data_IF_404993361592
#
_entry.id   IF_404993361592
#
_cell.length_a   1.000
_cell.length_b   1.000
_cell.length_c   1.000
_cell.angle_alpha   90.00
_cell.angle_beta   90.00
_cell.angle_gamma   90.00
#
_symmetry.space_group_name_H-M   'P 1'
#
loop_
_entity.id
_entity.type
_entity.pdbx_description
1 polymer ?
#
# COMPACT_ATOMS: atom_id res chain seq x y z
N UNK A 1 9.84 -12.27 6.80
CA UNK A 1 10.64 -11.45 6.98
C UNK A 1 10.16 -11.87 8.64
N UNK A 2 11.73 -11.65 9.57
CA UNK A 2 11.13 -11.93 10.75
C UNK A 2 10.09 -11.00 11.70
N UNK A 3 9.44 -11.36 12.66
CA UNK A 3 8.14 -10.95 13.04
C UNK A 3 8.66 -9.94 13.89
N UNK A 4 9.41 -10.00 14.87
CA UNK A 4 10.47 -9.10 15.57
C UNK A 4 10.49 -7.80 15.41
N UNK A 5 10.74 -7.38 13.90
CA UNK A 5 10.97 -6.39 13.01
C UNK A 5 9.75 -5.43 12.37
N UNK A 6 8.44 -6.23 12.72
CA UNK A 6 7.36 -5.79 12.25
C UNK A 6 6.58 -4.39 12.76
N UNK A 7 6.51 -3.43 11.81
CA UNK A 7 5.76 -2.08 12.34
C UNK A 7 3.99 -2.17 12.08
N UNK A 8 3.63 -2.86 11.39
CA UNK A 8 2.48 -2.73 11.18
C UNK A 8 2.01 -4.13 10.49
N UNK A 9 0.67 -4.37 10.63
CA UNK A 9 -0.42 -5.88 9.93
C UNK A 9 -1.59 -4.72 10.37
N UNK A 10 -2.23 -4.80 8.94
CA UNK A 10 -3.40 -3.60 8.72
C UNK A 10 -4.31 -4.34 7.42
N UNK A 11 -5.60 -5.08 8.14
CA UNK A 11 -5.94 -5.22 6.98
C UNK A 11 -7.61 -4.57 7.15
N UNK A 12 -7.97 -3.96 5.73
CA UNK A 12 -9.22 -3.70 5.86
C UNK A 12 -10.10 -4.07 4.84
N UNK A 13 -11.51 -4.08 4.91
CA UNK A 13 -12.56 -4.54 3.64
C UNK A 13 -13.34 -3.45 3.02
N UNK A 14 -13.54 -3.68 2.02
CA UNK A 14 -14.96 -3.37 1.21
C UNK A 14 -15.33 -4.01 0.30
N UNK A 15 -16.84 -3.77 -0.06
CA UNK A 15 -17.67 -4.53 -1.31
C UNK A 15 -17.24 -3.51 -2.40
N UNK A 16 -17.48 -4.32 -3.36
CA UNK A 16 -17.17 -4.15 -5.27
C UNK A 16 -18.59 -4.37 -5.75
N UNK A 17 -19.43 -3.88 -5.84
CA UNK A 17 -20.35 -3.96 -6.92
C UNK A 17 -20.12 -4.47 -8.36
N UNK A 18 -19.61 -5.07 -8.74
CA UNK A 18 -19.31 -6.25 -9.76
C UNK A 18 -19.01 -7.48 -9.61
N UNK A 19 -19.51 -8.00 -10.89
CA UNK A 19 -19.07 -9.45 -11.24
C UNK A 19 -17.44 -9.72 -10.87
N UNK A 20 -16.54 -10.93 -10.06
CA UNK A 20 -15.61 -11.03 -10.18
C UNK A 20 -14.74 -11.26 -11.55
N UNK A 21 -14.91 -12.16 -12.46
CA UNK A 21 -14.74 -11.68 -13.74
C UNK A 21 -14.78 -10.50 -14.69
N UNK A 22 -15.17 -9.36 -13.97
CA UNK A 22 -14.70 -8.01 -14.82
C UNK A 22 -13.50 -6.96 -13.94
N UNK A 23 -13.38 -7.68 -12.71
CA UNK A 23 -11.90 -7.44 -11.92
C UNK A 23 -10.97 -7.82 -12.25
N UNK A 24 -9.93 -6.60 -12.39
CA UNK A 24 -8.51 -7.04 -12.91
C UNK A 24 -7.92 -6.13 -12.03
N UNK A 25 -7.17 -6.53 -10.83
CA UNK A 25 -5.90 -5.57 -9.84
C UNK A 25 -5.01 -5.18 -10.26
N UNK A 26 -4.06 -5.88 -11.29
CA UNK A 26 -3.37 -5.49 -11.49
C UNK A 26 -3.14 -4.59 -12.86
N UNK A 27 -4.34 -4.86 -13.65
CA UNK A 27 -4.54 -3.66 -14.61
C UNK A 27 -5.36 -2.70 -14.13
N UNK A 28 -5.87 -2.31 -13.26
CA UNK A 28 -6.52 -1.21 -12.22
C UNK A 28 -5.28 -0.50 -11.69
N UNK A 29 -4.06 -1.45 -11.02
CA UNK A 29 -3.59 -1.01 -9.86
C UNK A 29 -2.21 0.12 -11.18
N UNK A 30 -1.76 -0.86 -12.04
CA UNK A 30 -0.74 -0.19 -12.72
C UNK A 30 -1.29 0.60 -14.04
N UNK A 31 -2.57 0.98 -14.18
CA UNK A 31 -3.29 2.19 -14.95
C UNK A 31 -3.92 3.82 -14.34
N UNK A 32 -3.62 2.93 -12.55
CA UNK A 32 -4.44 4.10 -11.56
C UNK A 32 -3.78 5.82 -12.16
N UNK A 33 -4.20 6.67 -12.42
CA UNK A 33 -4.18 8.00 -13.01
C UNK A 33 -3.59 8.85 -11.37
N UNK A 34 -3.08 9.84 -11.52
CA UNK A 34 -2.65 10.55 -10.39
C UNK A 34 -3.47 11.56 -9.81
N UNK A 35 -4.53 11.61 -10.86
CA UNK A 35 -5.60 12.25 -10.12
C UNK A 35 -7.16 11.22 -9.65
N UNK A 36 -6.84 10.05 -9.52
CA UNK A 36 -7.88 8.92 -9.24
C UNK A 36 -6.84 8.15 -8.04
N UNK A 37 -5.37 8.22 -7.71
CA UNK A 37 -5.12 8.34 -6.61
C UNK A 37 -4.86 8.94 -5.60
N UNK A 38 -4.93 10.31 -5.83
CA UNK A 38 -5.27 11.53 -4.99
C UNK A 38 -6.65 11.63 -4.70
N UNK A 39 -7.29 11.02 -5.19
CA UNK A 39 -9.29 11.11 -5.09
C UNK A 39 -8.96 9.63 -4.11
N UNK A 40 -8.39 8.91 -3.25
CA UNK A 40 -8.60 8.26 -2.95
C UNK A 40 -8.11 8.25 -1.15
N UNK A 41 -7.11 8.97 -1.42
CA UNK A 41 -6.69 10.11 -0.16
C UNK A 41 -5.90 11.24 0.27
N UNK A 42 -6.32 11.85 0.81
CA UNK A 42 -5.93 13.44 1.09
C UNK A 42 -4.01 13.49 1.67
N UNK A 43 -3.37 11.62 1.99
CA UNK A 43 -2.44 11.66 1.93
C UNK A 43 -1.42 11.29 0.86
N UNK A 44 -2.03 11.03 -0.55
CA UNK A 44 -1.65 10.73 -1.73
C UNK A 44 -1.33 11.93 -2.22
N UNK A 45 -0.19 12.06 -2.86
CA UNK A 45 0.53 12.69 -3.41
C UNK A 45 0.65 13.18 -5.03
N UNK A 46 1.50 11.58 -5.27
CA UNK A 46 1.55 11.37 -6.86
C UNK A 46 2.00 9.77 -6.90
N UNK A 47 1.48 9.14 -8.31
CA UNK A 47 1.81 8.02 -8.33
C UNK A 47 2.47 8.12 -9.94
N UNK A 48 3.00 7.18 -10.26
CA UNK A 48 3.90 7.17 -11.77
C UNK A 48 3.98 5.36 -11.89
N UNK A 49 4.31 4.87 -12.89
CA UNK A 49 4.49 3.22 -13.27
C UNK A 49 6.02 3.23 -14.21
N UNK A 50 6.49 2.04 -13.89
CA UNK A 50 7.94 2.44 -14.69
C UNK A 50 8.10 0.45 -15.28
N UNK A 51 8.90 0.19 -15.70
CA UNK A 51 9.52 -1.63 -15.52
C UNK A 51 10.88 -1.57 -15.27
N UNK A 52 10.61 -2.41 -13.89
CA UNK A 52 12.16 -2.81 -13.56
C UNK A 52 13.21 -3.25 -14.35
N UNK A 53 14.55 -3.63 -13.85
CA UNK A 53 15.15 -4.13 -15.09
C UNK A 53 15.14 -5.27 -14.77
N UNK A 54 14.60 -6.55 -14.05
CA UNK A 54 13.71 -7.33 -13.84
C UNK A 54 13.00 -7.74 -14.77
N UNK A 55 12.29 -6.97 -15.73
CA UNK A 55 10.72 -7.02 -16.69
C UNK A 55 9.92 -7.22 -15.78
N UNK A 56 10.03 -6.75 -14.25
CA UNK A 56 8.43 -6.65 -13.78
C UNK A 56 8.19 -5.19 -13.05
N UNK A 57 6.96 -5.05 -13.57
CA UNK A 57 5.79 -3.73 -13.43
C UNK A 57 6.44 -3.43 -12.09
N UNK A 58 6.86 -1.88 -11.81
CA UNK A 58 6.20 -1.26 -10.29
C UNK A 58 5.35 -0.24 -10.65
N UNK A 59 4.99 0.18 -9.63
CA UNK A 59 4.26 1.38 -9.23
C UNK A 59 5.15 2.31 -8.48
N UNK A 60 5.45 3.55 -8.52
CA UNK A 60 5.84 4.48 -7.85
C UNK A 60 4.79 5.11 -7.19
N UNK A 61 4.73 5.36 -5.62
CA UNK A 61 3.63 5.89 -5.15
C UNK A 61 4.05 6.67 -4.38
N UNK A 62 3.83 7.95 -4.12
CA UNK A 62 4.22 9.48 -3.10
C UNK A 62 3.23 9.59 -1.94
N UNK A 63 3.46 9.38 -1.24
CA UNK A 63 2.45 9.39 0.26
C UNK A 63 2.78 10.64 1.48
N UNK A 64 2.48 11.24 2.21
CA UNK A 64 2.73 11.87 3.29
C UNK A 64 1.66 10.82 4.50
N UNK A 65 2.47 9.95 5.37
CA UNK A 65 1.25 9.21 6.41
C UNK A 65 2.23 9.71 8.05
N UNK A 66 1.36 10.59 8.41
CA UNK A 66 1.96 11.14 9.74
C UNK A 66 2.78 12.23 9.81
N UNK A 67 2.70 13.05 8.66
CA UNK A 67 3.73 13.93 8.29
C UNK A 67 5.04 13.79 7.52
N UNK A 68 5.26 12.32 7.66
CA UNK A 68 6.56 11.95 7.00
C UNK A 68 6.58 11.52 5.21
N UNK A 69 6.55 12.54 4.37
CA UNK A 69 6.91 12.13 3.22
C UNK A 69 7.62 10.55 3.15
N UNK A 70 6.69 10.08 1.79
CA UNK A 70 7.41 8.46 1.68
C UNK A 70 7.09 8.17 0.34
N UNK A 71 8.42 7.61 -0.66
CA UNK A 71 8.66 7.21 -1.60
C UNK A 71 8.23 5.50 -1.94
N UNK A 72 7.14 4.98 -2.13
CA UNK A 72 7.01 3.56 -2.27
C UNK A 72 7.63 2.75 -3.75
N UNK A 73 8.81 2.27 -3.76
CA UNK A 73 8.93 1.70 -5.21
C UNK A 73 8.20 0.11 -5.02
N UNK A 74 7.23 -0.19 -5.54
CA UNK A 74 6.25 -1.11 -5.44
C UNK A 74 6.67 -2.20 -6.70
N UNK A 75 7.40 -2.91 -6.30
CA UNK A 75 7.10 -4.16 -7.70
C UNK A 75 6.13 -5.50 -7.10
N UNK A 76 5.79 -5.68 -8.50
CA UNK A 76 4.91 -6.86 -8.64
C UNK A 76 5.67 -8.41 -8.13
N UNK A 77 4.95 -9.10 -6.84
CA UNK A 77 5.39 -10.04 -6.47
C UNK A 77 4.24 -11.45 -6.80
N UNK A 78 2.98 -11.00 -6.94
CA UNK A 78 1.43 -12.05 -7.06
C UNK A 78 1.00 -11.03 -8.36
N UNK A 79 0.69 -11.26 -9.12
CA UNK A 79 0.08 -10.47 -10.46
C UNK A 79 -1.22 -10.95 -10.66
N UNK A 80 -2.40 -11.64 -10.44
CA UNK A 80 -3.47 -12.68 -10.80
C UNK A 80 -4.82 -11.23 -10.63
N UNK A 81 -5.29 -11.78 -11.63
CA UNK A 81 -6.43 -10.67 -11.47
C UNK A 81 -7.09 -10.29 -10.49
N UNK A 82 -7.48 -11.48 -9.42
CA UNK A 82 -8.09 -11.08 -8.15
C UNK A 82 -6.71 -11.38 -6.94
N UNK A 83 -5.90 -11.04 -7.24
CA UNK A 83 -4.93 -11.26 -5.92
C UNK A 83 -3.63 -10.48 -6.57
N UNK A 84 -3.39 -9.57 -6.02
CA UNK A 84 -2.51 -8.84 -6.34
C UNK A 84 -1.21 -8.62 -4.83
N UNK A 85 -0.24 -8.39 -4.96
CA UNK A 85 1.20 -8.36 -3.78
C UNK A 85 2.22 -7.69 -4.88
N UNK A 86 2.38 -6.38 -3.91
CA UNK A 86 3.25 -5.48 -4.46
C UNK A 86 4.49 -5.32 -3.33
N UNK A 87 5.72 -5.35 -3.49
CA UNK A 87 6.75 -5.29 -2.64
C UNK A 87 7.26 -4.26 -2.56
N UNK A 88 7.85 -3.60 -1.38
CA UNK A 88 8.73 -2.26 -1.89
C UNK A 88 9.94 -1.95 -0.23
N UNK A 89 10.94 -1.63 -0.75
CA UNK A 89 11.86 -0.98 -0.10
C UNK A 89 11.46 0.58 -0.28
N UNK A 90 11.22 1.02 1.21
CA UNK A 90 10.43 2.17 0.55
C UNK A 90 11.41 3.52 1.14
N UNK A 91 11.21 4.31 0.74
CA UNK A 91 12.16 5.90 1.56
C UNK A 91 10.81 6.35 2.23
N UNK A 92 11.58 7.22 3.50
CA UNK A 92 10.94 7.53 4.36
C UNK A 92 11.91 8.80 4.83
N UNK A 93 10.88 9.94 4.59
CA UNK A 93 11.56 11.42 5.10
C UNK A 93 11.37 11.85 6.07
N UNK A 94 12.09 11.83 7.10
CA UNK A 94 11.86 12.43 8.51
C UNK A 94 12.58 13.44 9.02
N UNK A 95 12.84 14.36 10.13
CA UNK A 95 13.38 15.62 10.50
C UNK A 95 14.67 15.29 10.20
N UNK A 96 14.93 14.30 10.81
CA UNK A 96 16.30 13.23 11.79
C UNK A 96 17.14 12.68 10.15
N UNK A 97 16.68 12.89 8.66
CA UNK A 97 16.80 11.99 7.74
C UNK A 97 16.33 10.95 7.27
N UNK A 98 16.44 10.48 5.96
CA UNK A 98 16.15 9.43 5.34
C UNK A 98 16.22 7.85 6.07
N UNK A 99 15.48 7.69 5.92
CA UNK A 99 15.45 5.80 6.47
C UNK A 99 14.02 4.86 5.26
N UNK A 100 14.70 3.66 5.57
CA UNK A 100 14.18 2.64 4.08
C UNK A 100 12.75 1.58 5.16
N UNK A 101 12.11 1.61 4.68
CA UNK A 101 10.88 0.41 5.55
C UNK A 101 10.60 -0.59 4.27
N UNK A 102 10.35 -1.80 4.86
CA UNK A 102 9.63 -2.48 3.89
C UNK A 102 8.38 -2.76 3.81
N UNK A 103 7.93 -2.66 2.85
CA UNK A 103 6.46 -2.60 2.50
C UNK A 103 5.99 -3.64 1.87
N UNK A 104 4.86 -4.38 2.27
CA UNK A 104 4.33 -5.40 1.73
C UNK A 104 2.39 -4.66 1.10
N UNK A 105 2.21 -4.23 0.21
CA UNK A 105 0.69 -3.99 0.07
C UNK A 105 -0.03 -5.14 -0.90
N UNK A 106 -1.05 -5.80 -0.18
CA UNK A 106 -2.26 -6.95 -0.65
C UNK A 106 -3.17 -6.60 -0.98
N UNK A 107 -3.54 -6.81 -2.25
CA UNK A 107 -4.88 -6.86 -2.61
C UNK A 107 -5.57 -8.08 -2.98
N UNK A 108 -6.50 -7.99 -2.40
CA UNK A 108 -7.37 -9.77 -2.86
C UNK A 108 -8.59 -9.31 -3.39
N UNK A 109 -9.87 -9.72 -3.51
CA UNK A 109 -11.44 -9.88 -4.53
C UNK A 109 -11.86 -11.27 -3.92
N UNK A 110 -12.41 -11.75 -3.67
CA UNK A 110 -13.40 -12.98 -3.30
C UNK A 110 -14.80 -12.71 -3.40
N UNK A 111 -15.75 -13.39 -4.39
CA UNK A 111 -16.83 -13.37 -4.80
C UNK A 111 -17.80 -13.77 -3.78
N UNK A 112 -18.40 -12.45 -3.37
CA UNK A 112 -19.61 -13.26 -2.10
C UNK A 112 -20.95 -13.42 -3.08
N UNK A 113 -21.52 -12.76 -4.38
CA UNK A 113 -22.41 -13.00 -4.88
C UNK A 113 -22.12 -12.56 -6.79
N UNK A 114 -23.26 -12.97 -7.41
CA UNK A 114 -23.26 -12.58 -8.98
C UNK A 114 -22.62 -11.90 -9.30
N UNK A 115 -22.93 -10.20 -8.38
CA UNK A 115 -22.55 -8.72 -8.63
C UNK A 115 -22.09 -8.09 -7.54
N UNK A 116 -21.41 -8.54 -6.65
CA UNK A 116 -20.87 -7.97 -5.47
C UNK A 116 -19.49 -8.86 -5.19
N UNK A 117 -18.28 -8.64 -4.56
CA UNK A 117 -16.86 -8.78 -4.26
C UNK A 117 -16.71 -8.51 -2.87
N UNK A 118 -15.55 -8.92 -2.12
CA UNK A 118 -15.17 -8.45 -0.91
C UNK A 118 -14.41 -7.75 -1.40
N UNK A 119 -13.36 -7.13 -1.34
CA UNK A 119 -12.39 -6.65 -1.62
C UNK A 119 -11.29 -6.35 -0.15
N UNK A 120 -10.09 -7.15 -0.36
CA UNK A 120 -9.45 -6.54 1.28
C UNK A 120 -7.81 -5.74 1.02
N UNK A 121 -7.92 -5.09 1.15
CA UNK A 121 -6.75 -4.26 1.53
C UNK A 121 -5.75 -4.35 2.42
N UNK A 122 -4.59 -4.93 2.28
CA UNK A 122 -3.37 -5.13 3.28
C UNK A 122 -2.17 -4.70 3.38
N UNK A 123 -1.61 -3.78 4.32
CA UNK A 123 -0.34 -3.69 4.87
C UNK A 123 0.40 -3.69 5.70
N UNK A 124 1.09 -4.77 5.16
CA UNK A 124 2.40 -5.06 6.50
C UNK A 124 3.65 -3.80 5.84
N UNK A 125 3.94 -3.96 7.35
CA UNK A 125 5.60 -2.98 7.40
C UNK A 125 6.68 -3.57 8.45
N UNK A 126 7.66 -3.76 7.34
CA UNK A 126 8.88 -3.91 8.93
C UNK A 126 9.90 -3.10 8.29
N UNK A 127 10.55 -2.82 9.97
CA UNK A 127 11.60 -1.80 9.79
C UNK A 127 13.66 -2.71 9.22
N UNK A 128 14.26 -1.53 9.07
CA UNK A 128 14.95 -2.39 8.40
C UNK A 128 16.46 -2.13 8.94
N UNK A 129 17.49 -2.42 8.99
CA UNK A 129 18.59 -2.40 9.90
C UNK A 129 18.91 -0.98 9.88
N UNK A 130 18.74 -0.23 8.67
CA UNK A 130 19.28 1.32 8.42
C UNK A 130 18.30 2.04 9.52
N UNK A 131 16.91 1.50 9.47
CA UNK A 131 15.46 2.15 10.48
C UNK A 131 16.02 1.82 11.80
N UNK A 132 16.53 0.67 12.37
CA UNK A 132 16.66 0.23 13.55
C UNK A 132 17.57 0.76 14.20
N UNK A 133 18.95 0.86 13.36
CA UNK A 133 20.25 1.44 13.81
C UNK A 133 20.06 3.42 13.83
N UNK A 134 18.81 3.70 12.92
CA UNK A 134 19.07 5.20 13.21
C UNK A 134 18.29 5.59 14.94
N UNK A 135 17.37 4.94 14.76
CA UNK A 135 16.30 4.69 15.89
C UNK A 135 17.59 4.27 17.28
N UNK A 136 18.67 3.46 17.55
CA UNK A 136 19.23 3.37 18.49
C UNK A 136 20.26 4.37 18.37
N UNK A 137 20.82 4.91 17.33
CA UNK A 137 21.41 6.87 17.45
C UNK A 137 20.77 7.41 17.79
N UNK A 138 19.52 7.46 17.93
CA UNK A 138 18.51 8.77 18.76
C UNK A 138 17.98 8.40 19.97
N UNK A 139 18.25 6.85 20.36
CA UNK A 139 17.59 6.85 21.57
C UNK A 139 16.25 6.46 21.92
N UNK A 140 15.52 6.20 20.72
CA UNK A 140 14.11 6.10 20.53
C UNK A 140 14.02 3.85 20.85
N UNK A 141 13.59 3.36 21.34
CA UNK A 141 12.91 2.09 21.44
C UNK A 141 12.09 1.51 19.92
N UNK A 142 12.20 0.46 19.78
CA UNK A 142 11.69 0.27 18.61
C UNK A 142 9.91 0.43 18.80
N UNK A 143 9.52 -0.18 20.17
CA UNK A 143 8.09 -0.36 20.45
C UNK A 143 8.06 0.98 20.64
N UNK A 144 8.58 1.98 21.28
CA UNK A 144 7.72 3.43 21.15
C UNK A 144 7.96 3.75 19.78
N UNK A 145 8.74 3.69 18.50
CA UNK A 145 8.34 3.89 17.76
C UNK A 145 7.09 3.39 16.76
N UNK A 146 7.08 1.95 17.03
CA UNK A 146 6.10 1.09 16.58
C UNK A 146 4.61 1.82 17.34
N UNK A 147 4.24 2.16 18.57
CA UNK A 147 3.38 2.49 19.28
C UNK A 147 2.63 3.87 18.55
N UNK A 148 3.74 4.76 17.78
CA UNK A 148 3.52 6.09 17.35
C UNK A 148 3.29 5.81 16.48
N UNK A 149 3.91 4.68 15.07
CA UNK A 149 3.62 4.94 13.91
C UNK A 149 2.22 3.88 13.60
N UNK A 150 2.18 2.57 14.18
CA UNK A 150 0.72 1.96 13.58
C UNK A 150 -0.17 2.29 13.46
N UNK A 151 -0.55 3.32 14.70
CA UNK A 151 -2.12 3.92 14.37
C UNK A 151 -2.12 4.98 13.39
N UNK A 152 -1.04 5.70 12.98
CA UNK A 152 -1.27 6.93 11.77
C UNK A 152 -1.36 5.58 10.56
N UNK A 153 -0.50 4.29 10.35
CA UNK A 153 -0.61 3.72 9.45
C UNK A 153 -2.04 2.76 8.96
N UNK A 154 -2.52 2.34 10.35
CA UNK A 154 -3.62 1.94 10.62
C UNK A 154 -5.13 2.83 9.85
N UNK A 155 -4.86 3.92 10.24
CA UNK A 155 -5.86 4.66 9.97
C UNK A 155 -6.13 5.18 8.59
N UNK A 156 -4.59 5.62 8.39
CA UNK A 156 -4.39 5.83 6.64
C UNK A 156 -5.28 4.47 5.64
N UNK A 157 -4.60 3.10 5.65
CA UNK A 157 -5.30 1.88 5.44
C UNK A 157 -6.50 1.95 5.32
N UNK A 158 -7.07 1.95 6.45
CA UNK A 158 -8.75 2.12 6.81
C UNK A 158 -9.32 3.21 5.83
N UNK A 159 -8.91 4.57 5.83
CA UNK A 159 -9.51 5.53 5.20
C UNK A 159 -9.19 5.13 3.74
N UNK A 160 -8.37 4.88 3.01
CA UNK A 160 -8.37 4.63 1.76
C UNK A 160 -8.89 3.73 1.37
N UNK A 161 -8.98 2.47 1.90
CA UNK A 161 -9.76 1.01 1.33
C UNK A 161 -11.31 1.17 0.89
N UNK A 162 -11.76 1.81 1.22
CA UNK A 162 -13.28 2.38 0.49
C UNK A 162 -13.55 3.15 -0.78
N UNK A 163 -12.25 3.75 -0.73
CA UNK A 163 -12.09 4.43 -2.30
C UNK A 163 -11.41 3.79 -3.26
N UNK A 164 -10.31 3.01 -2.87
CA UNK A 164 -9.84 2.09 -3.66
C UNK A 164 -10.80 1.04 -3.97
N UNK A 165 -11.95 0.19 -3.12
CA UNK A 165 -12.66 -0.56 -3.79
C UNK A 165 -13.70 0.44 -4.75
N UNK A 166 -14.05 1.42 -4.54
CA UNK A 166 -15.02 2.41 -5.54
C UNK A 166 -14.50 2.44 -6.90
N UNK A 167 -12.88 2.69 -7.26
CA UNK A 167 -12.19 3.31 -8.09
C UNK A 167 -12.04 1.91 -8.67
N UNK A 168 -11.91 0.18 -7.90
CA UNK A 168 -11.81 -1.15 -8.97
C UNK A 168 -13.17 -0.50 -9.24
N UNK A 169 -14.49 -1.04 -8.79
CA UNK A 169 -15.77 -0.55 -9.08
C UNK A 169 -16.22 -0.12 -10.26
N UNK A 170 -15.62 1.39 -10.55
CA UNK A 170 -15.31 1.96 -11.53
C UNK A 170 -14.80 1.52 -13.08
N UNK A 171 -13.62 0.57 -13.12
CA UNK A 171 -12.26 0.15 -13.97
C UNK A 171 -12.97 -0.98 -14.33
N UNK A 172 -14.07 -1.88 -13.53
CA UNK A 172 -14.60 -2.82 -13.98
C UNK A 172 -15.96 -2.63 -14.67
N UNK A 173 -16.33 -1.69 -14.31
CA UNK A 173 -17.77 -1.00 -15.33
C UNK A 173 -17.45 0.02 -16.37
N UNK A 174 -16.12 -0.16 -16.66
CA UNK A 174 -15.50 0.80 -17.94
C UNK A 174 -16.61 2.35 -17.68
N UNK A 175 -16.78 3.15 -16.38
CA UNK A 175 -16.98 4.48 -15.95
C UNK A 175 -16.03 5.27 -15.47
#
# INVERSE_FOLDING_TARGET
MKTENQIVDSSFKAVINAAIEKIDLPAWAFNLSEAEYKGCSPAHVAVGKTIGPDGRRMSINVEVIGGNPMVQHYTEEVSEPNHLVLVSLSDVFTPTGRVSIHVTWELSVHKLNENQCEFTNRVVTHATDELLSSLGKQGIPFDLFKATRQPLSIDHNKSETPFFAASIERSALGS
#
